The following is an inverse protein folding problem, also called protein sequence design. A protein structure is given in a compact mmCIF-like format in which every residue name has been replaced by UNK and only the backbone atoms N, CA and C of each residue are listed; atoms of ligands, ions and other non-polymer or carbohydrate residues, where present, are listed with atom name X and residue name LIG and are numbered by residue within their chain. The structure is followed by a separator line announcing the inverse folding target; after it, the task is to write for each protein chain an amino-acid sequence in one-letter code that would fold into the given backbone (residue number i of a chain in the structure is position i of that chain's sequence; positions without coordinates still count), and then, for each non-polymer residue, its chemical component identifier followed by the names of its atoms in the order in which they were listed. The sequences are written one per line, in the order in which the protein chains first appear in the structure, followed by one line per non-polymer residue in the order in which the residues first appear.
data_IF_882614201452
#
_entry.id   IF_882614201452
#
_cell.length_a   1.000
_cell.length_b   1.000
_cell.length_c   1.000
_cell.angle_alpha   90.00
_cell.angle_beta   90.00
_cell.angle_gamma   90.00
#
_symmetry.space_group_name_H-M   'P 1'
#
loop_
_entity.id
_entity.type
_entity.pdbx_description
1 polymer ?
#
# COMPACT_ATOMS: atom_id res chain seq x y z
N UNK A 1 -11.31 -1.61 1.31
CA UNK A 1 -10.74 -1.28 0.67
C UNK A 1 -10.81 -2.31 -0.50
N UNK A 2 -10.36 -3.50 -0.54
CA UNK A 2 -10.75 -4.01 -1.27
C UNK A 2 -11.95 -4.41 -2.13
N UNK A 3 -13.74 -4.65 -1.10
CA UNK A 3 -15.01 -4.34 -1.26
C UNK A 3 -15.13 -3.02 -2.44
N UNK A 4 -14.63 -1.86 -1.81
CA UNK A 4 -14.64 -0.75 -3.10
C UNK A 4 -14.19 -0.76 -4.07
N UNK A 5 -13.21 -1.57 -4.30
CA UNK A 5 -12.29 -1.97 -5.23
C UNK A 5 -12.82 -2.35 -6.36
N UNK A 6 -13.30 -4.10 -6.03
CA UNK A 6 -14.28 -4.56 -6.01
C UNK A 6 -15.19 -4.11 -6.98
N UNK A 7 -16.00 -3.76 -6.06
CA UNK A 7 -17.41 -2.92 -6.38
C UNK A 7 -17.31 -2.02 -7.44
N UNK A 8 -16.56 -1.09 -8.03
CA UNK A 8 -15.96 0.15 -8.86
C UNK A 8 -15.44 -0.47 -9.73
N UNK A 9 -14.61 -1.56 -9.93
CA UNK A 9 -13.52 -2.19 -10.44
C UNK A 9 -12.58 -1.35 -10.45
N UNK A 10 -12.01 -0.47 -10.08
CA UNK A 10 -11.11 0.42 -9.70
C UNK A 10 -9.58 0.11 -10.42
N UNK A 11 -8.70 -0.33 -9.40
CA UNK A 11 -7.24 -0.85 -9.62
C UNK A 11 -7.27 -2.71 -9.66
N UNK A 12 -7.43 -3.66 -8.63
CA UNK A 12 -6.93 -4.67 -8.99
C UNK A 12 -8.28 -5.53 -9.24
N UNK A 13 -9.54 -5.43 -9.81
CA UNK A 13 -10.44 -5.71 -10.23
C UNK A 13 -10.43 -5.44 -11.98
N UNK A 14 -9.79 -4.33 -12.39
CA UNK A 14 -9.64 -3.51 -13.61
C UNK A 14 -8.72 -4.84 -14.24
N UNK A 15 -7.38 -4.80 -13.62
CA UNK A 15 -6.32 -5.04 -14.36
C UNK A 15 -5.51 -6.23 -13.14
N UNK A 16 -5.63 -6.88 -12.65
CA UNK A 16 -5.23 -7.97 -11.74
C UNK A 16 -3.83 -8.08 -11.95
N UNK A 17 -3.03 -8.12 -13.08
CA UNK A 17 -1.50 -8.94 -13.24
C UNK A 17 -1.14 -7.35 -12.99
N UNK A 18 -1.64 -6.04 -13.60
CA UNK A 18 -0.75 -4.62 -13.76
C UNK A 18 -0.72 -4.59 -12.15
N UNK A 19 -2.05 -4.24 -11.37
CA UNK A 19 -2.60 -3.90 -10.07
C UNK A 19 -1.26 -5.10 -9.03
N UNK A 20 -1.12 -6.10 -9.25
CA UNK A 20 -0.22 -6.98 -8.12
C UNK A 20 1.61 -6.60 -8.98
N UNK A 21 1.89 -6.32 -9.87
CA UNK A 21 3.13 -5.51 -10.22
C UNK A 21 3.54 -4.53 -10.05
N UNK A 22 2.22 -3.46 -10.11
CA UNK A 22 2.28 -1.79 -9.15
C UNK A 22 2.80 -2.14 -7.89
N UNK A 23 1.34 -3.18 -7.05
CA UNK A 23 1.67 -2.95 -5.58
C UNK A 23 2.93 -3.60 -5.14
N UNK A 24 3.05 -4.73 -6.10
CA UNK A 24 5.25 -5.67 -5.34
C UNK A 24 6.00 -4.52 -5.74
N UNK A 25 6.31 -4.02 -6.64
CA UNK A 25 6.99 -2.74 -6.73
C UNK A 25 7.06 -1.65 -6.07
N UNK A 26 5.93 -0.99 -5.38
CA UNK A 26 5.34 -0.01 -4.52
C UNK A 26 6.10 -0.36 -3.11
N UNK A 27 5.79 -1.68 -2.99
CA UNK A 27 5.89 -2.09 -1.38
C UNK A 27 7.19 -2.43 -1.32
N UNK A 28 7.93 -3.28 -2.18
CA UNK A 28 8.98 -3.39 -2.70
C UNK A 28 10.17 -2.09 -2.32
N UNK A 29 9.62 -1.30 -2.99
CA UNK A 29 9.99 0.36 -3.02
C UNK A 29 10.54 0.67 -1.74
N UNK A 30 9.19 0.43 -0.79
CA UNK A 30 9.16 1.61 0.46
C UNK A 30 10.28 0.12 1.09
N UNK A 31 9.57 -0.52 1.31
CA UNK A 31 10.60 -1.67 2.35
C UNK A 31 12.05 -1.73 2.17
N UNK A 32 12.78 -1.43 0.88
CA UNK A 32 13.94 -0.98 0.87
C UNK A 32 14.56 0.59 1.57
N UNK A 33 13.68 1.34 1.42
CA UNK A 33 14.10 2.88 1.96
C UNK A 33 13.71 2.31 4.06
N UNK A 34 12.68 1.71 4.16
CA UNK A 34 12.55 1.01 5.66
C UNK A 34 13.92 0.54 6.13
N UNK A 35 14.40 -0.41 5.30
CA UNK A 35 15.48 -1.35 5.63
C UNK A 35 16.93 -0.62 5.77
N UNK A 36 16.92 0.57 4.64
CA UNK A 36 17.97 1.86 4.78
C UNK A 36 17.94 2.66 6.36
N UNK A 37 16.70 2.99 6.18
CA UNK A 37 16.02 4.35 7.42
C UNK A 37 16.39 3.13 8.84
N UNK A 38 16.13 1.52 9.02
CA UNK A 38 16.61 0.60 10.03
C UNK A 38 17.78 0.54 10.08
N UNK A 39 18.66 0.50 9.46
CA UNK A 39 20.18 0.30 9.19
C UNK A 39 21.32 1.65 9.97
N UNK A 40 20.41 2.94 9.19
CA UNK A 40 21.25 4.55 9.88
C UNK A 40 20.39 4.40 11.30
N UNK A 41 19.18 3.82 11.90
CA UNK A 41 19.18 3.66 13.35
C UNK A 41 17.61 5.03 13.35
N UNK A 42 17.39 5.23 11.95
CA UNK A 42 16.51 6.16 12.16
C UNK A 42 15.04 5.38 12.77
N UNK A 43 15.05 4.59 12.20
CA UNK A 43 13.44 3.67 12.56
C UNK A 43 13.85 2.94 13.76
N UNK A 44 13.03 2.75 14.50
CA UNK A 44 12.34 1.71 16.01
C UNK A 44 11.18 1.15 16.06
N UNK A 45 11.19 -0.06 16.37
CA UNK A 45 10.14 -0.50 16.73
C UNK A 45 8.99 0.02 18.31
N UNK A 46 7.93 0.52 17.38
CA UNK A 46 7.40 0.52 18.88
C UNK A 46 6.68 0.13 19.80
N UNK A 47 6.00 0.16 21.32
CA UNK A 47 6.27 -0.70 22.34
C UNK A 47 4.40 -0.15 22.21
N UNK A 48 3.95 -0.82 21.85
CA UNK A 48 2.59 -0.92 21.20
C UNK A 48 2.10 -2.60 21.86
N UNK A 49 1.10 -2.50 23.06
CA UNK A 49 0.46 -3.80 23.54
C UNK A 49 -0.49 -4.12 22.45
N UNK A 50 -0.71 -3.57 20.95
CA UNK A 50 -1.41 -4.36 20.26
C UNK A 50 -0.43 -4.91 19.29
N UNK A 51 0.65 -5.05 19.18
CA UNK A 51 1.56 -5.45 18.10
C UNK A 51 1.35 -7.11 18.11
N UNK A 52 1.34 -7.67 17.10
CA UNK A 52 1.60 -9.24 16.80
C UNK A 52 2.82 -10.05 17.47
N UNK A 53 4.52 -8.96 17.48
CA UNK A 53 5.40 -9.28 18.08
C UNK A 53 6.00 -10.39 17.13
N UNK A 54 5.50 -10.39 16.03
CA UNK A 54 5.90 -10.82 15.15
C UNK A 54 7.25 -10.18 14.39
N UNK A 55 8.70 -10.49 14.22
CA UNK A 55 8.92 -10.05 13.83
C UNK A 55 10.19 -10.74 12.66
N UNK A 56 9.81 -9.95 11.29
CA UNK A 56 10.51 -10.41 10.18
C UNK A 56 12.47 -10.27 9.81
N UNK A 57 12.61 -9.34 10.85
CA UNK A 57 13.91 -9.11 11.17
C UNK A 57 13.90 -7.83 12.06
N UNK A 58 15.37 -7.84 12.29
CA UNK A 58 15.62 -7.13 13.76
C UNK A 58 15.12 -5.22 13.36
N UNK A 59 14.15 -5.17 14.24
CA UNK A 59 13.46 -3.73 14.19
C UNK A 59 12.81 -3.72 12.93
N UNK A 60 12.28 -4.86 12.21
CA UNK A 60 11.41 -4.96 11.08
C UNK A 60 9.92 -5.66 11.56
N UNK A 61 8.55 -5.42 12.12
CA UNK A 61 7.66 -6.05 12.70
C UNK A 61 7.17 -6.18 11.14
N UNK A 62 6.05 -7.55 11.12
CA UNK A 62 5.39 -8.07 9.93
C UNK A 62 4.60 -7.20 9.64
N UNK A 63 3.66 -6.54 10.46
CA UNK A 63 2.93 -5.54 10.50
C UNK A 63 3.12 -4.31 9.42
N UNK A 64 4.68 -4.45 9.29
CA UNK A 64 5.12 -2.95 8.22
C UNK A 64 4.98 -3.30 6.82
N UNK A 65 5.39 -4.43 6.44
CA UNK A 65 5.25 -4.75 4.91
C UNK A 65 3.95 -4.97 4.60
N UNK A 66 3.21 -5.49 5.62
CA UNK A 66 1.57 -5.43 5.36
C UNK A 66 0.57 -3.69 5.56
N UNK A 67 1.63 -2.77 6.22
CA UNK A 67 0.74 -1.60 6.01
C UNK A 67 1.44 -1.08 4.83
N UNK A 68 2.54 -1.19 4.35
CA UNK A 68 3.44 -0.54 3.28
C UNK A 68 2.36 -0.88 1.76
N UNK A 69 1.93 -2.39 1.73
CA UNK A 69 1.52 -3.08 0.79
C UNK A 69 -0.31 -2.52 0.92
N UNK A 70 -1.03 -2.13 2.05
CA UNK A 70 -2.02 -1.67 2.60
C UNK A 70 -2.12 0.09 2.01
N UNK A 71 -0.99 0.71 2.09
CA UNK A 71 -1.07 2.34 1.81
C UNK A 71 -0.51 2.46 0.17
N UNK A 72 0.13 1.42 -0.45
CA UNK A 72 -0.40 1.21 -2.06
C UNK A 72 -1.26 0.88 -2.44
N UNK A 73 -2.25 0.13 -1.96
CA UNK A 73 -3.29 -0.38 -2.25
C UNK A 73 -4.15 1.02 -2.33
N UNK A 74 -4.26 1.97 -1.25
CA UNK A 74 -5.19 3.08 -0.72
C UNK A 74 -4.78 3.92 -1.59
N UNK A 75 -3.44 4.29 -1.75
CA UNK A 75 -2.82 4.74 -3.14
C UNK A 75 -3.48 5.02 -4.22
N UNK A 76 -3.67 3.93 -4.45
CA UNK A 76 -4.18 3.35 -6.36
C UNK A 76 -5.71 3.26 -5.86
N UNK A 77 -6.41 2.81 -4.43
CA UNK A 77 -8.00 3.44 -4.83
C UNK A 77 -8.41 4.53 -5.17
N UNK A 78 -7.30 5.86 -3.91
CA UNK A 78 -7.77 7.25 -4.14
C UNK A 78 -7.34 7.44 -5.41
N UNK A 79 -6.37 7.60 -5.75
CA UNK A 79 -6.18 7.50 -7.13
C UNK A 79 -7.65 7.47 -8.46
N UNK A 80 -7.27 6.37 -8.65
CA UNK A 80 -8.39 5.97 -9.59
C UNK A 80 -9.68 6.64 -9.25
N UNK A 81 -10.26 6.48 -7.81
CA UNK A 81 -11.49 7.35 -7.57
C UNK A 81 -11.66 8.89 -8.29
N UNK A 82 -10.45 9.43 -7.81
CA UNK A 82 -10.24 11.09 -8.30
C UNK A 82 -9.75 11.18 -9.39
N UNK A 83 -9.54 10.06 -10.04
CA UNK A 83 -9.29 10.51 -11.83
C UNK A 83 -10.93 10.09 -12.41
N UNK A 84 -11.71 9.02 -11.65
CA UNK A 84 -12.98 9.05 -12.04
C UNK A 84 -14.11 9.99 -11.71
N UNK A 85 -13.46 10.71 -10.82
CA UNK A 85 -14.49 12.28 -10.39
C UNK A 85 -13.92 13.30 -11.09
N UNK A 86 -12.91 13.36 -12.31
CA UNK A 86 -12.33 14.26 -12.90
C UNK A 86 -12.70 14.13 -14.42
N UNK A 87 -13.33 12.68 -15.02
CA UNK A 87 -13.87 12.79 -15.79
C UNK A 87 -15.37 12.82 -15.59
N UNK A 88 -16.29 12.51 -14.76
CA UNK A 88 -17.62 12.90 -14.66
C UNK A 88 -17.87 13.92 -15.11
N UNK A 89 -17.23 15.10 -14.24
CA UNK A 89 -17.05 16.67 -14.42
C UNK A 89 -16.64 17.38 -15.69
N UNK A 90 -15.78 16.67 -16.34
CA UNK A 90 -15.85 16.46 -18.03
C UNK A 90 -16.77 16.09 -19.34
N UNK A 91 -17.81 15.95 -18.91
CA UNK A 91 -19.18 15.95 -19.44
C UNK A 91 -19.04 14.93 -20.90
N UNK A 92 -17.58 13.89 -20.85
CA UNK A 92 -17.41 12.79 -22.00
C UNK A 92 -18.24 11.96 -21.33
N UNK A 93 -19.29 11.09 -21.27
CA UNK A 93 -19.70 10.28 -21.12
C UNK A 93 -20.23 9.24 -22.15
#
# INVERSE_FOLDING_TARGET
MLVLDARHRLFLWRSPGRALATLAIGTGALLVVDLVAIALGIFRVGDSPLMTGIMLAPHLPLEEPVFLLFLCLLTMVVHELARRMRRTDRGEV
#
